data_IF_659999637218
#
_entry.id   IF_659999637218
#
_cell.length_a   1.000
_cell.length_b   1.000
_cell.length_c   1.000
_cell.angle_alpha   90.00
_cell.angle_beta   90.00
_cell.angle_gamma   90.00
#
_symmetry.space_group_name_H-M   'P 1'
#
loop_
_entity.id
_entity.type
_entity.pdbx_description
1 polymer ?
#
# COMPACT_ATOMS: atom_id res chain seq x y z
N UNK A 1 9.30 -5.60 14.26
CA UNK A 1 9.67 -5.99 16.07
C UNK A 1 11.33 -5.37 16.10
N UNK A 2 12.25 -4.17 16.08
CA UNK A 2 13.09 -4.36 16.63
C UNK A 2 13.89 -4.98 17.83
N UNK A 3 14.14 -5.74 18.18
CA UNK A 3 15.08 -6.35 19.42
C UNK A 3 16.29 -5.80 19.67
N UNK A 4 16.42 -5.32 20.59
CA UNK A 4 17.80 -4.50 21.37
C UNK A 4 17.91 -5.78 21.85
N UNK A 5 19.20 -5.83 22.04
CA UNK A 5 20.59 -6.78 23.12
C UNK A 5 19.65 -6.01 24.81
N UNK A 6 20.30 -7.28 25.54
CA UNK A 6 20.36 -6.79 27.12
C UNK A 6 21.40 -5.76 27.81
N UNK A 7 22.34 -5.92 26.61
CA UNK A 7 23.59 -5.25 26.91
C UNK A 7 23.49 -3.25 26.43
N UNK A 8 22.74 -3.41 25.33
CA UNK A 8 22.24 -2.27 24.48
C UNK A 8 21.32 -1.47 25.70
N UNK A 9 20.35 -2.19 25.94
CA UNK A 9 18.97 -1.48 27.02
C UNK A 9 19.94 -1.00 28.12
N UNK A 10 20.84 -1.87 28.71
CA UNK A 10 21.64 -1.56 30.02
C UNK A 10 22.52 -0.29 29.71
N UNK A 11 22.97 -0.29 28.43
CA UNK A 11 24.05 1.46 28.42
C UNK A 11 23.26 2.59 28.34
N UNK A 12 22.29 2.18 27.37
CA UNK A 12 21.07 3.42 27.17
C UNK A 12 20.27 3.60 28.29
N UNK A 13 20.04 2.80 29.53
CA UNK A 13 19.62 2.75 30.58
C UNK A 13 20.54 4.22 31.89
N UNK A 14 21.64 3.56 31.54
CA UNK A 14 22.96 3.73 32.51
C UNK A 14 23.34 5.79 32.27
N UNK A 15 23.38 5.61 30.59
CA UNK A 15 23.49 6.53 29.92
C UNK A 15 22.36 7.65 29.95
N UNK A 16 21.28 7.18 30.57
CA UNK A 16 19.90 7.81 30.37
C UNK A 16 19.95 8.49 31.41
N UNK A 17 20.41 7.75 32.95
CA UNK A 17 20.34 8.33 34.68
C UNK A 17 21.53 9.24 34.31
N UNK A 18 22.81 8.98 34.08
CA UNK A 18 23.65 9.84 33.92
C UNK A 18 23.72 11.29 33.18
N UNK A 19 22.72 11.29 32.12
CA UNK A 19 22.27 12.19 31.86
C UNK A 19 20.81 13.31 32.63
N UNK A 20 20.35 12.44 32.60
CA UNK A 20 19.46 13.20 33.84
C UNK A 20 20.39 14.12 35.18
N UNK A 21 20.84 13.36 35.82
CA UNK A 21 21.83 13.80 37.12
C UNK A 21 22.59 15.50 36.45
N UNK A 22 22.95 15.50 35.49
CA UNK A 22 24.05 16.72 35.43
C UNK A 22 23.01 17.56 34.84
N UNK A 23 21.58 18.22 35.04
CA UNK A 23 20.86 19.05 35.51
C UNK A 23 21.16 19.72 36.74
N UNK A 24 21.52 19.35 38.06
CA UNK A 24 21.96 19.96 38.99
C UNK A 24 23.37 20.61 39.26
N UNK A 25 23.93 21.72 39.92
CA UNK A 25 24.36 22.43 40.04
C UNK A 25 25.20 21.41 41.27
N UNK A 26 25.02 20.50 42.08
CA UNK A 26 24.96 20.21 43.49
C UNK A 26 24.99 18.42 43.15
N UNK A 27 24.86 18.25 42.13
CA UNK A 27 24.47 16.18 41.95
C UNK A 27 26.17 15.82 42.63
N UNK A 28 26.26 15.14 43.50
CA UNK A 28 27.13 14.20 44.69
C UNK A 28 27.60 13.08 43.37
N UNK A 29 26.75 12.77 42.61
CA UNK A 29 27.14 11.62 41.57
C UNK A 29 28.00 12.14 40.49
N UNK A 30 29.57 11.98 40.36
CA UNK A 30 30.27 12.47 39.36
C UNK A 30 30.57 11.38 38.31
N UNK A 31 30.10 11.48 37.33
CA UNK A 31 29.29 10.54 36.55
C UNK A 31 31.04 10.20 35.93
N UNK A 32 31.24 9.16 36.12
CA UNK A 32 32.36 7.98 35.91
C UNK A 32 32.00 7.78 34.27
N UNK A 33 33.40 7.33 33.83
CA UNK A 33 33.37 6.64 32.45
C UNK A 33 32.05 5.65 32.02
N UNK A 34 31.43 5.56 31.21
CA UNK A 34 30.76 4.72 30.81
C UNK A 34 31.05 3.93 29.91
N UNK A 35 31.56 2.40 30.60
CA UNK A 35 32.02 1.88 29.16
C UNK A 35 31.27 1.06 28.16
N UNK A 36 31.42 1.29 26.92
CA UNK A 36 30.42 0.61 25.95
C UNK A 36 31.32 -0.71 25.38
N UNK A 37 30.92 -0.96 24.22
CA UNK A 37 31.32 -2.14 23.36
C UNK A 37 32.59 -1.60 22.26
N UNK A 38 32.61 -0.48 22.09
CA UNK A 38 33.92 0.54 21.07
C UNK A 38 35.05 0.38 21.95
N UNK A 39 36.62 0.13 21.31
CA UNK A 39 37.66 -0.08 22.14
C UNK A 39 38.32 1.00 20.47
N UNK A 40 39.41 1.78 20.95
CA UNK A 40 40.81 2.25 20.53
C UNK A 40 41.63 1.02 20.18
N UNK A 41 42.11 0.64 18.76
CA UNK A 41 42.86 -0.02 18.17
C UNK A 41 44.54 0.28 18.61
N UNK A 42 44.71 1.63 18.35
CA UNK A 42 46.07 2.20 18.89
C UNK A 42 46.42 2.67 20.09
N UNK A 43 45.48 2.86 20.84
CA UNK A 43 45.78 2.94 22.13
C UNK A 43 44.63 2.37 23.49
N UNK A 44 45.28 1.05 23.99
CA UNK A 44 44.16 0.52 24.51
C UNK A 44 44.16 1.26 26.15
N UNK A 45 44.71 1.98 26.17
CA UNK A 45 44.06 3.10 27.65
C UNK A 45 43.46 4.43 27.02
N UNK A 46 43.33 4.57 25.66
CA UNK A 46 42.27 5.58 25.46
C UNK A 46 40.67 5.24 26.08
N UNK A 47 39.85 6.09 26.54
CA UNK A 47 38.62 5.67 26.72
C UNK A 47 38.03 6.02 25.21
N UNK A 48 37.08 5.28 25.40
CA UNK A 48 36.40 5.51 24.02
C UNK A 48 34.95 5.48 24.16
N UNK A 49 34.13 6.66 24.29
CA UNK A 49 32.64 6.33 24.50
C UNK A 49 31.86 6.24 23.68
N UNK A 50 30.63 5.66 23.37
CA UNK A 50 29.59 4.77 22.57
C UNK A 50 29.55 3.45 22.96
N UNK A 51 28.33 2.81 21.93
CA UNK A 51 27.76 1.45 22.31
C UNK A 51 27.33 1.69 20.77
N UNK A 52 27.56 0.04 19.81
CA UNK A 52 27.05 -0.16 18.67
C UNK A 52 26.13 -1.32 19.28
N UNK A 53 24.52 -1.42 18.31
CA UNK A 53 24.11 -2.32 18.94
C UNK A 53 23.69 -2.40 17.28
N UNK A 54 23.52 -3.97 16.83
CA UNK A 54 22.59 -4.13 15.54
C UNK A 54 21.15 -4.80 16.06
N UNK A 55 19.87 -4.20 15.51
CA UNK A 55 19.06 -4.93 15.72
C UNK A 55 18.23 -5.54 14.52
N UNK A 56 18.00 -6.76 14.56
CA UNK A 56 17.28 -7.46 13.17
C UNK A 56 15.96 -6.94 13.31
N UNK A 57 15.38 -6.73 12.24
CA UNK A 57 13.71 -6.81 11.85
C UNK A 57 13.34 -8.17 10.55
N UNK A 58 12.05 -8.71 11.44
CA UNK A 58 11.72 -9.61 11.16
C UNK A 58 10.10 -9.16 10.50
N UNK A 59 9.65 -9.70 9.57
CA UNK A 59 8.55 -8.95 8.78
C UNK A 59 7.63 -10.43 8.42
N UNK A 60 6.64 -10.20 8.54
CA UNK A 60 5.56 -11.81 7.61
C UNK A 60 4.62 -11.03 7.43
N UNK A 61 4.47 -11.03 5.89
CA UNK A 61 2.97 -11.01 5.25
C UNK A 61 2.65 -11.83 5.26
N UNK A 62 0.56 -12.11 5.17
CA UNK A 62 0.03 -12.88 4.94
C UNK A 62 -1.22 -12.25 3.81
N UNK A 63 -1.44 -13.62 3.43
CA UNK A 63 -2.37 -12.91 2.31
C UNK A 63 -4.20 -13.51 2.75
N UNK A 64 -5.27 -13.16 2.24
CA UNK A 64 -6.53 -13.78 2.47
C UNK A 64 -7.29 -13.22 1.23
N UNK A 65 -7.67 -14.32 0.69
CA UNK A 65 -8.82 -15.06 -0.57
C UNK A 65 -10.14 -14.37 0.22
N UNK A 66 -11.29 -13.95 -0.57
CA UNK A 66 -12.43 -14.24 0.07
C UNK A 66 -12.90 -15.70 0.63
N UNK A 67 -12.52 -16.64 -0.12
CA UNK A 67 -12.96 -18.05 0.57
C UNK A 67 -12.48 -18.22 1.83
N UNK A 68 -11.12 -17.40 2.20
CA UNK A 68 -10.28 -17.82 3.60
C UNK A 68 -11.23 -17.21 4.96
N UNK A 69 -12.16 -16.85 4.41
CA UNK A 69 -13.37 -16.45 5.65
C UNK A 69 -14.83 -16.91 5.01
N UNK A 70 -15.17 -16.98 4.05
CA UNK A 70 -16.40 -17.20 3.48
C UNK A 70 -16.68 -18.91 2.55
N UNK A 71 -15.80 -19.90 3.54
CA UNK A 71 -16.16 -21.27 2.77
C UNK A 71 -17.23 -21.85 1.90
N UNK A 72 -17.29 -22.18 0.53
CA UNK A 72 -18.61 -22.60 -0.17
C UNK A 72 -19.82 -21.22 -0.35
N UNK A 73 -19.57 -20.14 -0.07
CA UNK A 73 -20.21 -19.34 -0.30
C UNK A 73 -20.09 -18.64 -1.39
N UNK A 74 -21.31 -18.37 -1.89
CA UNK A 74 -21.29 -17.77 -3.45
C UNK A 74 -20.78 -16.32 -3.12
N UNK A 75 -19.71 -16.38 -4.53
CA UNK A 75 -18.91 -15.19 -4.60
C UNK A 75 -20.26 -13.68 -4.65
N UNK A 76 -19.82 -12.59 -3.56
CA UNK A 76 -20.68 -11.05 -4.46
C UNK A 76 -20.78 -11.26 -5.70
N UNK A 77 -22.05 -10.57 -6.19
CA UNK A 77 -22.19 -9.87 -7.37
C UNK A 77 -21.22 -9.06 -7.91
N UNK A 78 -20.75 -8.80 -9.23
CA UNK A 78 -20.29 -7.83 -9.63
C UNK A 78 -21.35 -6.51 -9.32
N UNK A 79 -19.96 -5.50 -9.28
CA UNK A 79 -20.23 -4.12 -8.56
C UNK A 79 -21.12 -3.36 -9.54
N UNK A 80 -21.18 -3.93 -10.95
CA UNK A 80 -21.98 -3.50 -12.37
C UNK A 80 -22.90 -4.18 -13.20
N UNK A 81 -24.26 -3.76 -13.03
CA UNK A 81 -25.36 -4.28 -14.07
C UNK A 81 -24.72 -4.03 -15.64
N UNK A 82 -23.95 -5.42 -16.74
CA UNK A 82 -23.47 -5.18 -17.54
C UNK A 82 -24.22 -5.37 -18.40
N UNK A 83 -25.45 -4.21 -18.98
CA UNK A 83 -26.75 -4.52 -19.72
C UNK A 83 -26.01 -4.06 -21.13
N UNK A 84 -26.26 -4.92 -21.97
CA UNK A 84 -25.99 -4.39 -23.38
C UNK A 84 -26.83 -3.39 -23.77
N UNK A 85 -26.40 -2.12 -24.46
CA UNK A 85 -27.47 -1.13 -25.28
C UNK A 85 -26.83 -1.03 -26.39
N UNK A 86 -27.62 -0.16 -27.44
CA UNK A 86 -27.42 0.18 -28.74
C UNK A 86 -27.88 2.07 -29.34
N UNK A 87 -27.38 2.39 -28.44
CA UNK A 87 -27.88 4.15 -28.56
C UNK A 87 -27.94 4.39 -30.09
N UNK A 88 -28.74 5.40 -29.70
CA UNK A 88 -28.67 6.12 -31.90
C UNK A 88 -27.29 6.80 -31.91
N UNK A 89 -27.37 6.29 -33.52
CA UNK A 89 -26.01 7.33 -33.80
C UNK A 89 -27.10 8.68 -34.48
N UNK A 90 -28.56 8.36 -34.80
CA UNK A 90 -29.10 9.84 -35.26
C UNK A 90 -28.90 10.61 -34.71
N UNK A 91 -29.27 11.80 -35.25
CA UNK A 91 -29.26 13.41 -34.51
C UNK A 91 -28.32 14.44 -34.87
N UNK A 92 -29.23 15.75 -34.76
CA UNK A 92 -28.65 17.25 -34.50
C UNK A 92 -26.89 16.82 -33.70
N UNK A 93 -26.13 17.63 -34.53
CA UNK A 93 -25.22 17.73 -33.19
C UNK A 93 -25.49 18.38 -31.79
N UNK A 94 -24.69 17.31 -30.92
CA UNK A 94 -25.18 17.43 -29.38
C UNK A 94 -26.54 16.46 -29.29
N UNK A 95 -27.02 16.28 -29.79
CA UNK A 95 -28.02 15.25 -30.09
C UNK A 95 -28.13 13.89 -29.87
N UNK A 96 -26.95 13.10 -30.47
CA UNK A 96 -26.57 11.72 -30.82
C UNK A 96 -25.97 11.07 -29.54
N UNK A 97 -27.07 10.08 -29.34
CA UNK A 97 -26.99 9.27 -27.98
C UNK A 97 -25.46 8.74 -27.30
N UNK A 98 -24.90 8.07 -28.52
CA UNK A 98 -23.83 7.55 -28.86
C UNK A 98 -22.64 8.20 -28.71
N UNK A 99 -22.51 9.16 -29.59
CA UNK A 99 -21.41 10.51 -29.50
C UNK A 99 -21.38 10.83 -28.29
N UNK A 100 -22.51 11.33 -27.57
CA UNK A 100 -22.50 11.92 -26.47
C UNK A 100 -22.10 11.31 -25.13
N UNK A 101 -22.54 9.96 -25.29
CA UNK A 101 -21.80 8.60 -24.39
C UNK A 101 -20.18 8.25 -24.80
N UNK A 102 -19.62 7.98 -25.94
CA UNK A 102 -18.15 8.26 -26.14
C UNK A 102 -17.88 9.67 -25.48
N UNK A 103 -17.98 10.70 -25.47
CA UNK A 103 -17.61 11.64 -25.25
C UNK A 103 -17.59 12.10 -23.72
N UNK A 104 -18.04 12.03 -23.30
CA UNK A 104 -18.77 11.40 -21.13
C UNK A 104 -17.58 10.42 -20.83
N UNK A 105 -17.00 9.34 -21.69
CA UNK A 105 -16.28 8.48 -21.17
C UNK A 105 -17.18 7.53 -20.23
N UNK A 106 -18.47 7.28 -21.12
CA UNK A 106 -19.64 6.48 -20.23
C UNK A 106 -19.44 4.89 -20.78
N UNK A 107 -19.28 4.51 -21.96
CA UNK A 107 -19.35 2.95 -22.42
C UNK A 107 -17.86 2.80 -23.39
N UNK A 108 -18.29 1.71 -23.77
CA UNK A 108 -17.55 0.52 -24.45
C UNK A 108 -17.76 -0.12 -25.73
N UNK A 109 -17.28 -0.31 -26.80
CA UNK A 109 -18.08 -0.97 -27.68
C UNK A 109 -17.88 -2.50 -27.20
N UNK A 110 -18.56 -3.44 -27.42
CA UNK A 110 -19.08 -4.98 -26.67
C UNK A 110 -19.33 -5.73 -28.61
N UNK A 111 -20.03 -5.32 -29.72
CA UNK A 111 -20.31 -5.93 -30.60
C UNK A 111 -21.02 -4.70 -32.12
N UNK A 112 -21.20 -5.60 -33.15
CA UNK A 112 -21.86 -4.77 -34.21
C UNK A 112 -23.20 -5.44 -34.01
N UNK A 113 -24.43 -4.13 -34.13
CA UNK A 113 -26.26 -4.82 -33.84
C UNK A 113 -26.74 -4.91 -35.13
N UNK A 114 -26.37 -6.51 -35.54
CA UNK A 114 -26.90 -7.16 -36.47
C UNK A 114 -28.02 -7.93 -36.31
N UNK A 115 -29.21 -6.47 -35.60
CA UNK A 115 -30.90 -6.49 -35.33
C UNK A 115 -30.73 -7.40 -33.74
N UNK A 116 -29.71 -7.50 -33.18
CA UNK A 116 -29.88 -8.22 -31.83
C UNK A 116 -30.81 -6.90 -30.66
N UNK A 117 -30.82 -5.93 -30.53
CA UNK A 117 -31.23 -4.82 -30.48
C UNK A 117 -32.39 -4.07 -31.53
N UNK A 118 -33.49 -4.32 -31.97
CA UNK A 118 -34.41 -4.17 -33.15
C UNK A 118 -34.34 -2.37 -32.79
N UNK A 119 -34.23 -1.49 -33.70
CA UNK A 119 -34.68 -0.20 -33.39
C UNK A 119 -33.03 0.40 -33.01
N UNK A 120 -32.55 -0.30 -32.03
CA UNK A 120 -31.57 0.82 -31.69
C UNK A 120 -30.29 0.99 -32.58
N UNK A 121 -29.37 1.49 -32.21
CA UNK A 121 -28.03 1.84 -33.24
C UNK A 121 -27.22 0.57 -34.19
N UNK A 122 -26.26 0.88 -34.94
CA UNK A 122 -25.60 0.30 -35.50
C UNK A 122 -24.38 -0.93 -34.45
N UNK A 123 -24.16 -0.37 -33.60
CA UNK A 123 -23.53 -0.96 -32.34
C UNK A 123 -24.10 -1.50 -30.98
N UNK A 124 -23.66 -2.38 -30.88
CA UNK A 124 -23.17 -2.66 -29.36
C UNK A 124 -22.61 -2.50 -28.09
N UNK A 125 -23.11 -1.87 -27.24
CA UNK A 125 -22.17 -1.19 -25.73
C UNK A 125 -22.57 -1.51 -24.90
N UNK A 126 -21.54 -1.58 -23.75
CA UNK A 126 -21.91 -1.55 -22.28
C UNK A 126 -21.36 -0.50 -21.88
N UNK A 127 -21.87 -0.47 -20.32
CA UNK A 127 -20.72 0.64 -19.46
C UNK A 127 -18.92 0.32 -19.34
N UNK A 128 -18.79 1.83 -19.12
CA UNK A 128 -16.96 1.62 -19.13
C UNK A 128 -16.72 0.44 -17.97
N UNK A 129 -17.20 0.55 -16.65
CA UNK A 129 -16.79 -0.60 -15.95
C UNK A 129 -16.53 -2.03 -16.30
N UNK A 130 -17.67 -2.38 -17.35
CA UNK A 130 -17.44 -3.61 -17.92
C UNK A 130 -16.98 -4.17 -19.21
N UNK A 131 -16.21 -3.21 -19.34
CA UNK A 131 -15.76 -3.06 -21.25
C UNK A 131 -13.64 -2.99 -20.78
N UNK A 132 -13.97 -2.27 -19.63
CA UNK A 132 -12.32 -1.60 -19.06
C UNK A 132 -12.18 -2.01 -18.31
N UNK A 133 -11.20 -2.84 -18.01
CA UNK A 133 -10.49 -2.81 -16.56
C UNK A 133 -9.63 -2.04 -15.65
N UNK A 134 -9.40 -1.05 -17.05
CA UNK A 134 -8.94 0.05 -15.85
C UNK A 134 -9.88 0.93 -15.11
N UNK A 135 -11.24 0.75 -15.54
CA UNK A 135 -12.82 1.54 -14.50
C UNK A 135 -12.52 1.15 -13.37
N UNK A 136 -12.31 -0.02 -12.99
CA UNK A 136 -12.43 -0.95 -11.25
C UNK A 136 -10.53 -1.05 -11.26
N UNK A 137 -10.14 -1.28 -11.54
CA UNK A 137 -8.38 -1.67 -11.47
C UNK A 137 -7.48 -1.05 -11.78
N UNK A 138 -6.22 -1.22 -11.43
CA UNK A 138 -5.23 -0.50 -11.99
C UNK A 138 -4.49 -1.58 -12.89
N UNK A 139 -3.87 -0.52 -13.96
CA UNK A 139 -2.78 -1.90 -15.12
C UNK A 139 -1.51 -2.14 -13.91
N UNK A 140 -1.12 -1.35 -12.95
CA UNK A 140 -0.14 -1.22 -12.16
C UNK A 140 -0.17 -2.38 -11.62
N UNK A 141 1.19 -3.05 -11.53
CA UNK A 141 1.23 -4.34 -10.58
C UNK A 141 1.61 -3.97 -9.22
N UNK A 142 0.70 -4.34 -8.19
CA UNK A 142 1.23 -4.07 -6.86
C UNK A 142 2.32 -4.44 -6.02
N UNK A 143 2.66 -3.25 -5.43
CA UNK A 143 4.24 -3.82 -4.53
C UNK A 143 3.89 -4.83 -3.98
N UNK A 144 2.83 -5.58 -3.50
CA UNK A 144 2.63 -6.85 -2.61
C UNK A 144 2.37 -7.99 -3.03
N UNK A 145 2.94 -7.93 -4.51
CA UNK A 145 2.47 -8.89 -5.70
C UNK A 145 4.36 -9.34 -5.59
N UNK A 146 4.02 -10.52 -4.80
CA UNK A 146 5.74 -11.69 -4.75
C UNK A 146 5.79 -12.53 -5.75
N UNK A 147 6.90 -12.93 -6.80
CA UNK A 147 7.13 -13.45 -7.50
C UNK A 147 7.44 -14.93 -6.79
#
# INVERSE_FOLDING_TARGET
>A
QYVHSLEAFSFYETLQGLAQTTGNLFSEDQPGFLQGNIISIDDPKENVAGFFDVATVAEKRIFFNYEDFFPNEELPPYTADCIITSPSTSGSLGQRELLNQIYDDKIRFYDFNFGAIPGGGPFLVVRKDCGDCTALGSNKIPEFWTE
#
